data_IF_061623830439
#
_entry.id   IF_061623830439
#
_cell.length_a   1.000
_cell.length_b   1.000
_cell.length_c   1.000
_cell.angle_alpha   90.00
_cell.angle_beta   90.00
_cell.angle_gamma   90.00
#
_symmetry.space_group_name_H-M   'P 1'
#
loop_
_entity.id
_entity.type
_entity.pdbx_description
1 polymer ?
#
# COMPACT_ATOMS: atom_id res chain seq x y z
N UNK A 1 8.36 -11.97 -15.79
CA UNK A 1 9.00 -11.23 -14.67
C UNK A 1 8.67 -11.50 -13.23
N UNK A 2 9.81 -12.03 -12.38
CA UNK A 2 9.30 -12.23 -11.03
C UNK A 2 9.37 -10.54 -10.25
N UNK A 3 8.76 -10.81 -9.03
CA UNK A 3 8.73 -9.44 -8.38
C UNK A 3 9.97 -9.09 -7.46
N UNK A 4 10.50 -9.98 -7.81
CA UNK A 4 12.20 -10.24 -7.36
C UNK A 4 12.88 -9.00 -8.23
N UNK A 5 12.87 -8.97 -8.97
CA UNK A 5 13.27 -8.16 -9.87
C UNK A 5 12.95 -6.41 -9.91
N UNK A 6 11.90 -6.42 -8.97
CA UNK A 6 11.32 -4.95 -9.84
C UNK A 6 11.10 -3.92 -7.94
N UNK A 7 10.96 -4.99 -7.15
CA UNK A 7 10.59 -4.35 -5.30
C UNK A 7 11.79 -3.71 -5.14
N UNK A 8 11.28 -2.32 -3.95
CA UNK A 8 12.94 -1.76 -3.68
C UNK A 8 12.68 -2.73 -2.42
N UNK A 9 13.68 -2.73 -1.96
CA UNK A 9 14.03 -3.43 -0.28
C UNK A 9 13.90 -2.81 0.89
N UNK A 10 14.37 -1.59 0.68
CA UNK A 10 14.17 -0.39 2.08
C UNK A 10 13.01 0.33 1.69
N UNK A 11 12.15 -0.28 2.85
CA UNK A 11 10.49 -0.05 3.21
C UNK A 11 10.50 0.34 4.84
N UNK A 12 10.23 2.09 4.82
CA UNK A 12 9.62 2.14 5.69
C UNK A 12 8.58 1.94 5.96
N UNK A 13 8.18 1.50 7.12
CA UNK A 13 6.67 1.07 7.85
C UNK A 13 6.64 1.35 9.36
N UNK A 14 5.71 1.47 10.28
CA UNK A 14 5.37 1.70 11.62
C UNK A 14 4.62 0.67 12.10
N UNK A 15 4.18 0.93 13.37
CA UNK A 15 4.06 -0.31 14.46
C UNK A 15 2.08 -0.10 14.31
N UNK A 16 1.70 -0.90 14.66
CA UNK A 16 -0.45 -0.89 15.06
C UNK A 16 -0.21 -0.29 16.21
N UNK A 17 1.19 -0.05 16.96
CA UNK A 17 0.89 0.93 18.33
C UNK A 17 1.46 2.18 18.51
N UNK A 18 1.49 2.38 17.39
CA UNK A 18 2.33 4.03 16.90
C UNK A 18 0.88 4.88 16.15
N UNK A 19 0.42 6.26 17.31
CA UNK A 19 0.06 7.26 16.73
C UNK A 19 -0.01 7.20 15.26
N UNK A 20 -1.48 8.01 14.54
CA UNK A 20 -1.31 8.42 13.59
C UNK A 20 -0.52 9.83 13.28
N UNK A 21 -0.22 10.54 14.03
CA UNK A 21 0.72 11.49 14.48
C UNK A 21 2.32 11.56 13.94
N UNK A 22 3.01 10.11 14.52
CA UNK A 22 3.91 9.23 14.15
C UNK A 22 4.25 9.44 12.34
N UNK A 23 2.93 8.01 12.12
CA UNK A 23 2.43 7.33 11.08
C UNK A 23 2.95 8.99 9.73
N UNK A 24 2.02 9.51 10.17
CA UNK A 24 2.06 10.73 9.18
C UNK A 24 3.04 11.43 9.43
N UNK A 25 4.03 11.90 10.08
CA UNK A 25 5.52 12.23 10.35
C UNK A 25 6.25 11.15 9.32
N UNK A 26 6.26 9.59 9.30
CA UNK A 26 7.13 8.84 8.29
C UNK A 26 6.98 9.09 7.07
N UNK A 27 5.52 9.41 6.56
CA UNK A 27 4.90 10.08 5.27
C UNK A 27 5.41 10.95 4.83
N UNK A 28 5.58 12.11 5.70
CA UNK A 28 6.00 13.11 5.53
C UNK A 28 7.37 13.14 5.22
N UNK A 29 8.46 12.60 6.11
CA UNK A 29 10.09 12.93 6.26
C UNK A 29 10.06 12.05 4.65
N UNK A 30 9.83 10.55 4.78
CA UNK A 30 10.09 10.44 3.51
C UNK A 30 9.33 10.28 2.08
N UNK A 31 8.42 10.97 2.09
CA UNK A 31 7.56 11.78 0.69
C UNK A 31 6.97 10.43 0.19
N UNK A 32 6.27 9.59 1.16
CA UNK A 32 5.75 8.42 0.99
C UNK A 32 3.84 8.22 0.88
N UNK A 33 3.14 7.50 0.40
CA UNK A 33 2.07 7.92 0.48
C UNK A 33 1.14 6.72 1.46
N UNK A 34 1.59 5.51 1.53
CA UNK A 34 1.68 4.52 2.74
C UNK A 34 2.58 3.90 3.39
N UNK A 35 2.51 3.05 4.30
CA UNK A 35 3.08 2.53 5.83
C UNK A 35 2.82 1.14 5.59
N UNK A 36 3.57 -0.11 5.48
CA UNK A 36 2.83 -1.40 5.90
C UNK A 36 3.25 -0.97 7.57
N UNK A 37 2.20 -1.49 8.14
CA UNK A 37 2.21 -1.38 9.65
C UNK A 37 2.41 -3.27 10.06
N UNK A 38 3.41 -3.35 11.04
CA UNK A 38 4.26 -4.37 11.88
C UNK A 38 3.90 -4.64 13.09
N UNK A 39 2.63 -5.60 13.59
CA UNK A 39 2.79 -6.26 14.81
C UNK A 39 4.01 -6.44 15.46
N UNK A 40 4.23 -6.98 16.73
CA UNK A 40 5.00 -6.90 17.80
C UNK A 40 6.12 -7.88 17.42
N UNK A 41 5.41 -8.48 16.82
CA UNK A 41 6.61 -9.81 16.36
C UNK A 41 7.27 -9.48 14.70
N UNK A 42 6.92 -8.10 14.44
CA UNK A 42 7.67 -7.78 12.82
C UNK A 42 6.97 -8.34 11.87
N UNK A 43 6.13 -9.38 11.78
CA UNK A 43 4.93 -9.45 10.67
C UNK A 43 3.95 -8.58 10.22
N UNK A 44 3.57 -8.45 9.03
CA UNK A 44 2.75 -7.66 8.16
C UNK A 44 1.31 -7.80 8.82
N UNK A 45 0.56 -6.90 9.44
CA UNK A 45 -0.55 -6.96 10.31
C UNK A 45 -1.48 -5.73 9.62
N UNK A 46 -1.07 -4.81 8.99
CA UNK A 46 -1.84 -3.91 8.10
C UNK A 46 -1.07 -3.10 7.34
N UNK A 47 -2.31 -1.99 6.72
CA UNK A 47 -1.42 -0.63 5.57
C UNK A 47 -2.31 0.21 6.50
N UNK A 48 -1.43 1.76 5.83
CA UNK A 48 -2.12 2.67 6.51
C UNK A 48 -1.76 3.69 5.57
N UNK A 49 -2.48 4.58 4.97
CA UNK A 49 -2.64 5.68 4.10
C UNK A 49 -1.91 6.82 4.33
N UNK A 50 -2.00 7.89 3.82
CA UNK A 50 -2.03 9.41 3.71
C UNK A 50 -3.62 9.73 3.75
N UNK A 51 -4.21 9.24 3.27
CA UNK A 51 -5.71 9.50 2.51
C UNK A 51 -6.34 8.86 4.06
N UNK A 52 -6.15 7.56 4.46
CA UNK A 52 -6.93 6.38 6.00
C UNK A 52 -6.49 7.74 7.01
N UNK A 53 -5.46 8.93 7.34
CA UNK A 53 -5.33 9.15 8.37
C UNK A 53 -5.94 10.79 8.37
N UNK A 54 -6.00 11.04 6.85
CA UNK A 54 -6.79 12.22 6.64
C UNK A 54 -8.54 11.92 6.84
N UNK A 55 -9.00 11.34 6.35
CA UNK A 55 -10.03 10.97 6.86
C UNK A 55 -10.54 10.45 7.76
N UNK A 56 -9.52 9.88 9.03
CA UNK A 56 -9.97 9.46 10.29
C UNK A 56 -10.06 10.94 11.53
N UNK A 57 -9.26 11.78 10.76
CA UNK A 57 -8.73 13.19 11.40
C UNK A 57 -9.99 13.90 11.00
N UNK A 58 -10.60 13.78 9.95
CA UNK A 58 -12.08 14.69 9.57
C UNK A 58 -13.20 14.42 10.13
N UNK A 59 -13.07 12.74 10.14
CA UNK A 59 -14.73 11.95 10.87
C UNK A 59 -14.75 12.08 12.41
N UNK A 60 -13.62 12.11 12.69
CA UNK A 60 -13.10 11.90 14.51
C UNK A 60 -13.12 13.02 15.17
N UNK A 61 -12.29 14.30 14.59
CA UNK A 61 -11.75 15.50 15.21
C UNK A 61 -11.03 15.57 15.78
N UNK A 62 -10.49 14.39 16.07
CA UNK A 62 -9.69 14.20 16.95
C UNK A 62 -8.36 14.72 16.92
N UNK A 63 -7.27 15.12 17.56
CA UNK A 63 -5.92 15.43 17.14
C UNK A 63 -5.12 14.33 16.66
N UNK A 64 -3.96 13.73 15.73
CA UNK A 64 -3.59 12.78 15.52
C UNK A 64 -2.71 12.10 16.50
N UNK A 65 -2.46 12.56 17.32
CA UNK A 65 -1.90 12.25 18.82
C UNK A 65 -2.42 11.38 19.36
N UNK A 66 -3.79 11.61 19.73
CA UNK A 66 -5.09 10.39 19.98
C UNK A 66 -5.19 9.26 19.58
N UNK A 67 -4.95 8.99 17.95
CA UNK A 67 -5.45 8.24 17.77
C UNK A 67 -4.26 7.14 17.35
N UNK A 68 -4.53 5.39 17.55
CA UNK A 68 -3.58 4.77 16.92
C UNK A 68 -3.76 4.20 15.63
N UNK A 69 -2.46 3.79 15.04
CA UNK A 69 -2.73 3.34 13.64
C UNK A 69 -3.84 1.49 13.61
N UNK A 70 -3.41 1.12 14.77
CA UNK A 70 -4.50 0.04 14.83
C UNK A 70 -6.24 0.22 14.71
N UNK A 71 -6.37 1.59 15.15
CA UNK A 71 -7.74 2.09 14.87
C UNK A 71 -8.13 2.56 13.77
N UNK A 72 -7.46 2.77 12.46
CA UNK A 72 -7.46 2.73 11.37
C UNK A 72 -6.79 2.52 10.06
N UNK A 73 -5.33 1.44 10.36
CA UNK A 73 -5.40 0.44 9.28
C UNK A 73 -6.01 -0.21 8.87
N UNK A 74 -5.75 -0.62 7.68
CA UNK A 74 -6.73 -1.88 6.45
C UNK A 74 -5.86 -2.88 7.21
N UNK A 75 -6.61 -3.57 7.33
CA UNK A 75 -6.40 -5.30 8.02
C UNK A 75 -6.10 -6.23 7.30
N UNK A 76 -7.30 -6.03 6.53
CA UNK A 76 -7.07 -7.39 4.88
C UNK A 76 -6.42 -6.86 3.93
N UNK A 77 -4.81 -6.71 4.04
CA UNK A 77 -3.83 -6.31 2.95
C UNK A 77 -3.59 -7.23 1.81
N UNK A 78 -3.98 -7.28 0.97
CA UNK A 78 -3.33 -8.38 -0.41
C UNK A 78 -1.61 -7.86 -0.30
N UNK A 79 -1.32 -8.86 -0.74
CA UNK A 79 0.44 -9.48 -0.02
C UNK A 79 0.31 -10.13 -1.49
N UNK A 80 2.19 -9.91 -2.05
CA UNK A 80 2.82 -10.79 -2.59
C UNK A 80 3.99 -11.44 -2.50
N UNK A 81 4.47 -12.62 -2.90
CA UNK A 81 5.76 -12.85 -2.56
C UNK A 81 7.01 -12.82 -3.71
N UNK A 82 8.01 -12.84 -3.30
CA UNK A 82 8.90 -12.26 -4.54
C UNK A 82 8.65 -13.63 -5.75
N UNK A 83 9.13 -14.56 -5.76
CA UNK A 83 8.58 -15.61 -6.49
C UNK A 83 7.22 -15.38 -7.48
N UNK A 84 6.76 -14.41 -6.90
CA UNK A 84 5.11 -14.02 -7.64
C UNK A 84 5.37 -13.78 -8.91
N UNK A 85 4.92 -13.83 -10.21
CA UNK A 85 4.88 -13.35 -11.93
C UNK A 85 4.43 -11.89 -11.45
N UNK A 86 4.65 -10.74 -11.94
CA UNK A 86 4.45 -9.63 -12.56
C UNK A 86 3.20 -9.62 -13.49
N UNK A 87 3.04 -10.05 -14.10
CA UNK A 87 1.20 -10.39 -14.94
C UNK A 87 0.21 -10.60 -13.50
N UNK A 88 0.27 -11.60 -12.94
CA UNK A 88 -0.55 -11.90 -11.74
C UNK A 88 -0.69 -10.75 -10.80
N UNK A 89 0.42 -10.32 -10.22
CA UNK A 89 0.41 -8.78 -9.58
C UNK A 89 -0.44 -7.65 -9.65
N UNK A 90 0.09 -7.71 -11.25
CA UNK A 90 -0.83 -6.40 -11.94
C UNK A 90 -2.44 -6.57 -12.14
N UNK A 91 -2.73 -7.56 -12.28
CA UNK A 91 -4.08 -8.75 -11.95
C UNK A 91 -4.73 -7.94 -10.89
N UNK A 92 -3.93 -8.06 -10.08
CA UNK A 92 -4.71 -8.10 -8.77
C UNK A 92 -4.44 -6.75 -8.23
N UNK A 93 -3.85 -5.96 -8.71
CA UNK A 93 -3.53 -4.72 -8.49
C UNK A 93 -4.98 -4.11 -9.68
N UNK A 94 -5.17 -4.63 -10.11
CA UNK A 94 -6.24 -3.99 -11.23
C UNK A 94 -7.38 -4.16 -10.46
N UNK A 95 -7.66 -5.43 -9.93
CA UNK A 95 -8.79 -6.02 -9.37
C UNK A 95 -9.14 -5.56 -8.38
N UNK A 96 -8.45 -4.77 -7.48
CA UNK A 96 -8.88 -4.62 -6.07
C UNK A 96 -9.38 -3.03 -6.02
N UNK A 97 -7.89 -1.96 -7.39
CA UNK A 97 -7.91 -0.99 -7.50
C UNK A 97 -6.72 -0.45 -6.98
N UNK A 98 -5.56 -1.30 -6.10
CA UNK A 98 -4.99 -0.53 -5.91
C UNK A 98 -3.33 0.04 -6.36
N UNK A 99 -2.94 0.37 -5.64
CA UNK A 99 -1.49 1.21 -6.15
C UNK A 99 -0.24 0.58 -6.05
N UNK A 100 -0.24 0.11 -4.71
CA UNK A 100 1.11 -0.87 -3.98
C UNK A 100 0.31 -2.10 -3.71
N UNK A 101 1.45 -3.01 -3.70
CA UNK A 101 1.02 -4.33 -2.86
C UNK A 101 2.95 -4.70 -2.44
N UNK A 102 2.41 -4.79 -0.82
CA UNK A 102 4.04 -4.99 -0.11
C UNK A 102 4.22 -6.53 -0.77
N UNK A 103 5.46 -6.62 -0.84
CA UNK A 103 6.27 -8.20 -0.34
C UNK A 103 6.60 -8.92 0.94
N UNK A 104 6.25 -9.98 0.42
CA UNK A 104 6.27 -10.41 2.16
C UNK A 104 7.14 -11.91 1.67
N UNK A 105 8.06 -12.31 2.77
CA UNK A 105 8.34 -13.90 2.98
C UNK A 105 7.49 -14.58 3.63
N UNK A 106 7.96 -16.06 3.99
CA UNK A 106 7.65 -17.42 4.16
C UNK A 106 6.95 -16.97 5.63
N UNK A 107 7.99 -15.94 6.02
CA UNK A 107 7.49 -15.75 7.84
C UNK A 107 6.58 -14.08 8.06
N UNK A 108 5.59 -14.17 6.49
CA UNK A 108 5.16 -12.57 6.79
C UNK A 108 5.61 -11.33 6.89
N UNK A 109 7.34 -11.23 6.92
CA UNK A 109 8.12 -10.05 7.05
C UNK A 109 7.82 -9.18 6.05
N UNK A 110 7.98 -8.05 6.02
CA UNK A 110 7.93 -7.02 4.66
C UNK A 110 9.38 -7.06 4.25
N UNK A 111 9.78 -7.28 2.86
CA UNK A 111 10.61 -7.69 2.60
C UNK A 111 10.99 -6.51 0.87
N UNK A 112 9.88 -5.92 1.13
CA UNK A 112 9.26 -5.20 -0.33
C UNK A 112 8.24 -4.38 -0.54
N UNK A 113 7.71 -3.15 -1.42
CA UNK A 113 6.87 -3.12 -1.69
C UNK A 113 7.17 -2.76 -3.64
N UNK A 114 5.83 -3.56 -3.61
CA UNK A 114 6.03 -3.32 -5.96
C UNK A 114 4.63 -2.05 -5.56
N UNK A 115 5.15 -0.50 -6.39
CA UNK A 115 4.00 0.52 -6.76
C UNK A 115 4.18 0.23 -8.28
N UNK A 116 2.48 0.66 -9.04
CA UNK A 116 2.37 1.14 -10.07
C UNK A 116 3.63 1.63 -10.40
N UNK A 117 4.19 2.95 -10.15
CA UNK A 117 5.20 3.92 -10.67
C UNK A 117 6.45 2.49 -11.07
N UNK A 118 6.71 1.71 -10.13
CA UNK A 118 7.64 0.48 -10.16
C UNK A 118 7.28 -0.26 -11.83
N UNK A 119 6.13 -0.53 -11.53
CA UNK A 119 5.77 -1.18 -13.33
C UNK A 119 5.88 -0.45 -14.11
N UNK A 120 5.12 0.96 -14.29
CA UNK A 120 5.21 1.85 -14.97
C UNK A 120 6.56 1.99 -15.80
N UNK A 121 7.92 2.53 -14.71
CA UNK A 121 9.17 2.35 -15.01
C UNK A 121 9.99 1.15 -15.73
N UNK A 122 9.35 -0.01 -15.13
CA UNK A 122 9.85 -1.41 -16.01
C UNK A 122 9.03 -1.40 -17.62
N UNK A 123 8.00 -0.96 -18.04
CA UNK A 123 7.59 -0.94 -19.20
C UNK A 123 8.21 0.16 -20.07
N UNK A 124 8.36 1.16 -19.59
CA UNK A 124 9.05 1.79 -20.50
C UNK A 124 10.80 1.29 -20.78
N UNK A 125 11.19 0.83 -19.92
CA UNK A 125 12.22 0.03 -19.78
C UNK A 125 12.34 -1.23 -20.83
N UNK A 126 10.70 -1.35 -21.63
CA UNK A 126 10.56 -2.34 -22.51
C UNK A 126 10.59 -3.75 -21.28
N UNK A 127 10.75 -3.86 -20.71
CA UNK A 127 10.80 -5.24 -19.62
C UNK A 127 9.14 -5.46 -19.38
N UNK A 128 8.12 -4.77 -19.48
CA UNK A 128 6.57 -5.28 -19.36
C UNK A 128 6.11 -4.61 -20.34
N UNK A 129 4.64 -5.48 -20.67
CA UNK A 129 3.91 -5.03 -21.70
C UNK A 129 2.77 -4.03 -21.43
N UNK A 130 2.89 -2.84 -22.29
CA UNK A 130 2.55 -1.42 -22.09
C UNK A 130 0.96 -1.78 -21.81
N UNK A 131 -0.13 -2.54 -21.85
CA UNK A 131 -1.38 -2.68 -22.12
C UNK A 131 -1.86 -2.77 -20.61
N UNK A 132 -1.13 -3.91 -19.71
CA UNK A 132 -1.60 -4.07 -18.49
C UNK A 132 -1.62 -2.78 -17.62
N UNK A 133 -0.48 -2.06 -17.84
CA UNK A 133 -0.54 -0.82 -16.74
C UNK A 133 -1.24 0.25 -17.55
N UNK A 134 -2.11 0.18 -18.68
CA UNK A 134 -2.59 1.39 -18.92
C UNK A 134 -3.67 0.90 -18.42
N UNK A 135 -4.62 -0.16 -18.43
CA UNK A 135 -5.54 -0.77 -17.93
C UNK A 135 -5.71 -0.62 -16.55
N UNK A 136 -4.88 -0.75 -15.51
CA UNK A 136 -4.14 -0.78 -13.80
C UNK A 136 -4.35 0.95 -13.84
N UNK A 137 -4.13 1.97 -14.71
CA UNK A 137 -3.89 3.11 -14.60
C UNK A 137 -5.73 3.78 -14.83
N UNK A 138 -5.89 3.30 -15.81
CA UNK A 138 -7.78 3.54 -16.29
C UNK A 138 -8.87 3.10 -15.17
N UNK A 139 -8.53 1.58 -14.39
CA UNK A 139 -9.17 1.33 -13.04
C UNK A 139 -9.20 1.90 -12.09
N UNK A 140 -8.20 2.91 -11.51
CA UNK A 140 -7.67 3.32 -10.19
C UNK A 140 -7.96 5.33 -10.82
N UNK A 141 -8.11 5.43 -11.92
CA UNK A 141 -8.72 6.79 -12.18
C UNK A 141 -10.49 6.47 -12.21
N UNK A 142 -11.14 5.71 -11.97
CA UNK A 142 -12.50 5.38 -12.47
C UNK A 142 -12.75 5.98 -10.13
N UNK A 143 -13.55 6.76 -10.03
CA UNK A 143 -14.01 7.56 -8.89
C UNK A 143 -14.54 6.08 -8.15
N UNK A 144 -14.14 5.99 -7.06
CA UNK A 144 -14.73 5.41 -5.95
C UNK A 144 -16.30 5.24 -5.29
N UNK A 145 -17.55 5.36 -6.71
CA UNK A 145 -18.71 5.22 -5.91
C UNK A 145 -18.56 5.74 -3.88
N UNK A 146 -18.97 6.60 -3.68
CA UNK A 146 -19.18 6.68 -2.29
C UNK A 146 -20.24 6.10 -2.29
N UNK A 147 -20.02 4.73 -1.57
CA UNK A 147 -21.72 4.11 -1.19
C UNK A 147 -22.11 5.14 -0.23
N UNK A 148 -22.79 5.93 -0.12
CA UNK A 148 -23.39 6.88 0.59
C UNK A 148 -24.36 5.52 0.89
N UNK A 149 -24.40 4.99 2.25
CA UNK A 149 -25.83 4.68 3.01
C UNK A 149 -26.32 5.83 3.06
N UNK A 150 -27.60 6.10 2.55
CA UNK A 150 -28.60 7.19 2.67
C UNK A 150 -29.15 6.38 4.30
N UNK A 151 -29.09 7.90 4.47
CA UNK A 151 -29.87 7.37 6.02
C UNK A 151 -31.51 6.46 6.30
#
# INVERSE_FOLDING_TARGET
MKAAALFHRTVTSCTDRDTLEQAAGLLWRHNIGCLPVLGDDGRLVGMITDRDIMIAAFLQGAPLRSMTVSSVMIKEVMTCGADDEIDVIVGQLLARRLRRIPVIDADRRVIGIISLNDIARAAIANQLSIGGIAAVLAAIAVPRSLAVSAP
#
